data_IF_042043151748
#
_entry.id   IF_042043151748
#
_cell.length_a   1.000
_cell.length_b   1.000
_cell.length_c   1.000
_cell.angle_alpha   90.00
_cell.angle_beta   90.00
_cell.angle_gamma   90.00
#
_symmetry.space_group_name_H-M   'P 1'
#
loop_
_entity.id
_entity.type
_entity.pdbx_description
1 polymer ?
#
# COMPACT_ATOMS: atom_id res chain seq x y z
N UNK A 1 0.17 79.15 20.74
CA UNK A 1 -1.13 79.25 20.66
C UNK A 1 -0.85 79.26 18.59
N UNK A 2 -1.11 78.19 17.96
CA UNK A 2 -1.85 78.73 16.84
C UNK A 2 -2.55 77.50 15.79
N UNK A 3 -3.81 77.47 15.62
CA UNK A 3 -4.69 76.31 15.09
C UNK A 3 -4.01 77.38 13.77
N UNK A 4 -4.07 76.29 12.65
CA UNK A 4 -5.01 76.71 11.24
C UNK A 4 -5.59 74.96 10.63
N UNK A 5 -6.67 75.43 9.98
CA UNK A 5 -7.56 73.90 9.23
C UNK A 5 -7.19 74.50 8.03
N UNK A 6 -7.46 73.46 6.77
CA UNK A 6 -8.39 73.25 5.30
C UNK A 6 -7.26 73.49 4.43
N UNK A 7 -7.00 72.74 3.40
CA UNK A 7 -7.80 73.00 2.22
C UNK A 7 -7.28 71.22 1.39
N UNK A 8 -8.56 70.77 0.73
CA UNK A 8 -8.57 69.68 0.31
C UNK A 8 -7.98 70.20 -1.35
N UNK A 9 -7.45 68.99 -1.88
CA UNK A 9 -7.34 69.45 -3.83
C UNK A 9 -6.80 67.80 -4.27
N UNK A 10 -7.48 67.41 -4.86
CA UNK A 10 -6.88 65.93 -5.42
C UNK A 10 -6.26 65.86 -6.25
N UNK A 11 -5.68 64.87 -6.43
CA UNK A 11 -4.80 64.42 -8.33
C UNK A 11 -5.05 63.15 -8.53
N UNK A 12 -5.33 63.04 -9.43
CA UNK A 12 -4.98 61.89 -10.47
C UNK A 12 -3.74 60.98 -10.29
N UNK A 13 -3.44 59.53 -10.46
CA UNK A 13 -2.56 58.95 -10.58
C UNK A 13 -3.13 57.92 -11.47
N UNK A 14 -2.33 58.57 -13.04
CA UNK A 14 -2.66 57.71 -14.40
C UNK A 14 -1.49 56.25 -14.06
N UNK A 15 -2.09 55.04 -14.36
CA UNK A 15 -1.47 54.26 -14.60
C UNK A 15 -0.48 53.85 -15.40
N UNK A 16 0.78 53.70 -15.01
CA UNK A 16 1.52 53.91 -16.58
C UNK A 16 2.27 52.11 -16.56
N UNK A 17 1.33 51.61 -17.56
CA UNK A 17 1.60 49.87 -18.13
C UNK A 17 2.69 50.14 -18.42
N UNK A 18 3.77 49.79 -18.10
CA UNK A 18 5.24 49.05 -18.95
C UNK A 18 4.77 48.12 -19.44
N UNK A 19 4.16 47.57 -20.99
CA UNK A 19 4.33 46.38 -21.37
C UNK A 19 5.63 45.49 -21.62
N UNK A 20 6.16 44.27 -20.77
CA UNK A 20 6.87 43.58 -21.03
C UNK A 20 5.95 42.34 -22.07
N UNK A 21 6.80 42.65 -23.21
CA UNK A 21 6.41 41.40 -24.28
C UNK A 21 6.05 40.09 -23.67
N UNK A 22 4.63 39.51 -23.71
CA UNK A 22 4.69 38.13 -23.06
C UNK A 22 5.42 37.53 -24.20
N UNK A 23 6.89 36.73 -24.29
CA UNK A 23 6.99 35.76 -24.66
C UNK A 23 5.90 34.71 -24.49
N UNK A 24 5.22 34.04 -25.27
CA UNK A 24 4.90 32.82 -25.51
C UNK A 24 5.52 31.79 -25.32
N UNK A 25 6.26 31.02 -24.21
CA UNK A 25 6.75 30.15 -23.81
C UNK A 25 6.13 28.92 -24.82
N UNK A 26 6.23 28.43 -25.43
CA UNK A 26 5.65 27.55 -26.18
C UNK A 26 6.28 26.44 -25.59
N UNK A 27 6.36 25.36 -24.67
CA UNK A 27 7.08 24.18 -24.22
C UNK A 27 6.92 23.55 -25.05
N UNK A 28 7.65 23.39 -25.85
CA UNK A 28 7.75 22.13 -26.52
C UNK A 28 8.11 20.91 -25.43
N UNK A 29 7.07 20.31 -25.23
CA UNK A 29 6.85 19.22 -25.14
C UNK A 29 8.13 18.40 -25.24
N UNK A 30 8.90 18.63 -24.36
CA UNK A 30 10.01 17.04 -24.43
C UNK A 30 9.39 15.58 -25.12
N UNK A 31 10.02 15.00 -26.01
CA UNK A 31 9.73 13.79 -26.67
C UNK A 31 10.09 13.11 -25.27
N UNK A 32 9.25 11.92 -25.08
CA UNK A 32 9.57 10.89 -23.98
C UNK A 32 10.52 9.96 -24.24
N UNK A 33 11.28 10.15 -23.56
CA UNK A 33 12.71 9.23 -23.76
C UNK A 33 12.47 7.61 -23.57
N UNK A 34 12.16 7.01 -24.31
CA UNK A 34 12.60 5.71 -23.98
C UNK A 34 13.42 5.19 -23.44
N UNK A 35 13.10 3.53 -22.95
CA UNK A 35 14.24 3.00 -22.48
C UNK A 35 14.71 1.73 -23.98
N UNK A 36 16.02 1.33 -23.65
CA UNK A 36 15.97 0.36 -24.69
C UNK A 36 15.39 -0.61 -24.00
N UNK A 37 14.67 -1.69 -25.17
CA UNK A 37 13.58 -2.55 -24.87
C UNK A 37 14.28 -3.58 -24.28
N UNK A 38 13.25 -4.17 -23.41
CA UNK A 38 14.10 -5.26 -22.61
C UNK A 38 14.08 -6.44 -23.71
N UNK A 39 15.50 -6.73 -23.01
CA UNK A 39 15.79 -8.13 -23.94
C UNK A 39 15.76 -9.34 -22.66
N UNK A 40 15.84 -10.67 -23.41
CA UNK A 40 15.16 -11.91 -22.01
C UNK A 40 16.91 -12.07 -21.62
N UNK A 41 17.25 -12.36 -20.26
CA UNK A 41 18.24 -12.31 -19.55
C UNK A 41 19.41 -13.88 -20.31
N UNK A 42 20.28 -13.77 -19.92
CA UNK A 42 21.14 -15.12 -20.28
C UNK A 42 20.72 -16.18 -19.92
N UNK A 43 20.40 -17.18 -20.44
CA UNK A 43 20.48 -18.71 -19.92
C UNK A 43 18.43 -19.08 -19.31
N UNK A 44 17.97 -17.69 -19.94
CA UNK A 44 16.39 -18.47 -19.36
C UNK A 44 15.40 -18.74 -20.77
N UNK A 45 14.60 -19.42 -20.67
CA UNK A 45 13.79 -19.95 -21.82
C UNK A 45 12.42 -20.15 -21.54
N UNK A 46 11.16 -20.21 -22.43
CA UNK A 46 10.07 -19.99 -22.24
C UNK A 46 9.37 -21.24 -23.24
N UNK A 47 7.95 -21.61 -22.90
CA UNK A 47 7.47 -22.64 -23.36
C UNK A 47 5.80 -21.94 -23.44
N UNK A 48 5.10 -22.18 -24.42
CA UNK A 48 3.80 -21.90 -24.44
C UNK A 48 2.97 -22.77 -23.49
N UNK A 49 2.01 -21.97 -22.45
CA UNK A 49 0.75 -23.01 -21.58
C UNK A 49 1.55 -22.43 -20.11
N UNK A 50 1.11 -22.80 -18.98
CA UNK A 50 1.36 -22.76 -17.74
C UNK A 50 2.69 -23.68 -17.34
N UNK A 51 3.55 -23.01 -16.37
CA UNK A 51 4.72 -23.69 -15.93
C UNK A 51 4.12 -25.03 -15.40
N UNK A 52 4.67 -26.36 -15.55
CA UNK A 52 5.09 -27.28 -14.43
C UNK A 52 5.06 -27.13 -13.11
N UNK A 53 4.48 -27.54 -12.11
CA UNK A 53 5.35 -27.57 -10.42
C UNK A 53 6.17 -27.37 -10.57
N UNK A 54 7.07 -26.94 -9.56
CA UNK A 54 8.63 -26.62 -9.84
C UNK A 54 9.61 -26.11 -11.08
N UNK A 55 9.13 -25.83 -11.96
CA UNK A 55 9.54 -25.76 -13.07
C UNK A 55 10.35 -23.90 -13.05
N UNK A 56 9.41 -23.05 -12.41
CA UNK A 56 9.22 -21.67 -12.79
C UNK A 56 8.07 -20.79 -12.83
N UNK A 57 8.30 -19.47 -13.53
CA UNK A 57 6.87 -18.41 -13.14
C UNK A 57 6.31 -18.76 -14.82
N UNK A 58 5.18 -18.69 -14.19
CA UNK A 58 4.04 -18.84 -15.39
C UNK A 58 4.13 -16.65 -15.32
N UNK A 59 3.83 -16.22 -17.27
CA UNK A 59 3.57 -15.36 -17.15
C UNK A 59 2.50 -14.66 -18.03
N UNK A 60 1.54 -14.33 -17.76
CA UNK A 60 0.60 -13.69 -19.22
C UNK A 60 0.52 -12.30 -19.61
N UNK A 61 -0.10 -12.14 -20.76
CA UNK A 61 -0.28 -10.82 -20.65
C UNK A 61 -1.65 -11.03 -21.89
N UNK A 62 -2.51 -10.60 -21.11
CA UNK A 62 -3.94 -10.11 -21.69
C UNK A 62 -4.17 -8.76 -22.57
N UNK A 63 -4.28 -8.67 -23.67
CA UNK A 63 -4.60 -7.77 -24.58
C UNK A 63 -6.51 -7.44 -24.25
N UNK A 64 -6.91 -8.20 -23.39
CA UNK A 64 -8.38 -8.12 -23.34
C UNK A 64 -9.00 -7.87 -24.98
N UNK A 65 -10.70 -8.19 -24.56
CA UNK A 65 -11.01 -7.99 -26.17
C UNK A 65 -11.19 -9.69 -26.61
N UNK A 66 -11.03 -9.75 -27.59
CA UNK A 66 -11.20 -10.96 -28.75
C UNK A 66 -10.15 -11.50 -29.29
N UNK A 67 -8.60 -11.10 -28.13
CA UNK A 67 -7.53 -11.76 -28.65
C UNK A 67 -7.47 -12.79 -26.98
N UNK A 68 -7.05 -14.16 -27.18
CA UNK A 68 -6.41 -14.98 -26.27
C UNK A 68 -5.44 -14.31 -25.44
N UNK A 69 -5.34 -14.37 -24.18
CA UNK A 69 -3.95 -13.96 -23.32
C UNK A 69 -3.08 -15.27 -24.15
N UNK A 70 -1.51 -14.43 -23.34
CA UNK A 70 -0.70 -15.26 -24.22
C UNK A 70 -0.18 -15.64 -22.56
N UNK A 71 0.25 -16.91 -22.27
CA UNK A 71 0.78 -17.50 -21.24
C UNK A 71 1.74 -18.39 -21.64
N UNK A 72 2.99 -17.53 -20.73
CA UNK A 72 4.23 -18.51 -21.26
C UNK A 72 4.65 -18.75 -19.89
N UNK A 73 5.38 -20.65 -19.96
CA UNK A 73 6.24 -20.76 -18.44
C UNK A 73 7.47 -20.20 -19.03
N UNK A 74 7.93 -19.17 -18.00
CA UNK A 74 9.70 -18.92 -18.16
C UNK A 74 10.02 -20.02 -17.14
N UNK A 75 11.45 -20.53 -17.65
CA UNK A 75 12.62 -21.67 -16.66
C UNK A 75 13.75 -21.32 -17.26
N UNK A 76 14.65 -22.35 -16.43
CA UNK A 76 16.49 -21.74 -16.91
C UNK A 76 16.87 -22.59 -17.59
N UNK A 77 17.68 -22.32 -18.29
CA UNK A 77 17.95 -23.66 -19.37
C UNK A 77 19.39 -24.68 -18.87
N UNK A 78 19.77 -24.20 -17.79
CA UNK A 78 20.41 -25.21 -17.16
C UNK A 78 19.39 -26.22 -16.24
N UNK A 79 17.98 -26.25 -16.01
CA UNK A 79 17.50 -27.50 -15.80
C UNK A 79 16.43 -26.56 -14.29
N UNK A 80 17.28 -25.27 -13.68
CA UNK A 80 16.79 -25.24 -12.22
C UNK A 80 15.47 -24.05 -12.09
N UNK A 81 14.84 -24.14 -11.17
CA UNK A 81 13.70 -23.29 -11.23
C UNK A 81 14.05 -21.86 -11.49
N UNK A 82 13.34 -21.07 -12.63
CA UNK A 82 13.03 -19.72 -12.15
C UNK A 82 12.74 -19.08 -11.09
N UNK A 83 13.22 -17.99 -11.08
CA UNK A 83 12.79 -16.96 -10.11
C UNK A 83 13.34 -16.10 -10.41
N UNK A 84 12.77 -14.78 -9.94
CA UNK A 84 13.49 -13.52 -10.35
C UNK A 84 13.17 -12.08 -9.55
N UNK A 85 13.95 -11.44 -8.64
CA UNK A 85 13.58 -10.39 -7.58
C UNK A 85 12.87 -9.24 -8.59
N UNK A 86 12.48 -9.54 -9.82
CA UNK A 86 11.85 -8.44 -10.53
C UNK A 86 11.22 -8.69 -11.34
N UNK A 87 9.57 -8.51 -11.39
CA UNK A 87 8.37 -9.06 -12.42
C UNK A 87 8.91 -8.53 -13.87
N UNK A 88 9.26 -7.72 -13.80
CA UNK A 88 9.46 -6.92 -15.25
C UNK A 88 10.38 -7.49 -16.19
N UNK A 89 11.57 -7.81 -15.70
CA UNK A 89 12.57 -8.60 -16.24
C UNK A 89 12.11 -10.03 -16.90
N UNK A 90 10.61 -11.07 -16.18
CA UNK A 90 10.37 -12.05 -16.52
C UNK A 90 9.33 -12.03 -17.55
N UNK A 91 8.68 -10.50 -17.56
CA UNK A 91 7.85 -10.60 -18.99
C UNK A 91 8.67 -10.36 -20.46
N UNK A 92 10.33 -10.03 -20.49
CA UNK A 92 10.95 -9.81 -21.61
C UNK A 92 11.72 -11.85 -21.36
N UNK A 93 11.65 -12.00 -20.20
CA UNK A 93 12.18 -13.51 -20.14
C UNK A 93 11.16 -14.52 -20.91
N UNK A 94 9.83 -14.24 -20.57
CA UNK A 94 8.64 -14.67 -21.63
C UNK A 94 8.76 -14.41 -22.70
N UNK A 95 9.74 -13.80 -23.43
CA UNK A 95 9.75 -13.39 -24.73
C UNK A 95 8.66 -12.37 -25.42
N UNK A 96 7.36 -11.55 -24.37
CA UNK A 96 6.82 -10.71 -24.78
C UNK A 96 7.73 -9.32 -25.10
N UNK A 97 7.50 -8.51 -25.98
CA UNK A 97 8.26 -7.63 -26.21
C UNK A 97 7.35 -6.21 -25.40
N UNK A 98 7.94 -5.75 -24.57
CA UNK A 98 8.18 -4.73 -23.45
C UNK A 98 8.74 -3.77 -23.92
N UNK A 99 8.01 -2.52 -23.85
CA UNK A 99 8.49 -1.17 -24.00
C UNK A 99 8.62 -0.72 -22.31
N UNK A 100 9.39 0.46 -22.18
CA UNK A 100 9.51 0.98 -20.81
C UNK A 100 9.29 2.81 -20.64
N UNK A 101 9.04 3.40 -20.18
CA UNK A 101 9.68 4.76 -19.82
C UNK A 101 9.87 5.14 -18.40
N UNK A 102 11.48 5.55 -18.30
CA UNK A 102 11.47 5.48 -16.97
C UNK A 102 11.12 7.21 -16.52
N UNK A 103 10.15 7.19 -15.81
CA UNK A 103 10.02 8.03 -14.96
C UNK A 103 10.40 8.32 -13.19
N UNK A 104 9.45 9.06 -12.33
CA UNK A 104 10.22 9.68 -11.67
C UNK A 104 10.18 8.14 -10.41
N UNK A 105 9.13 7.14 -10.97
CA UNK A 105 8.77 6.30 -10.05
C UNK A 105 9.35 4.92 -10.07
N UNK A 106 10.40 4.95 -11.39
CA UNK A 106 10.92 3.78 -11.84
C UNK A 106 10.87 3.35 -13.25
N UNK A 107 10.88 1.97 -14.02
CA UNK A 107 10.45 2.15 -15.29
C UNK A 107 9.06 1.95 -15.00
N UNK A 108 8.36 2.31 -16.14
CA UNK A 108 7.22 2.34 -16.57
C UNK A 108 6.84 1.60 -17.61
N UNK A 109 5.70 0.32 -17.56
CA UNK A 109 5.53 -0.22 -19.03
C UNK A 109 4.72 0.23 -19.69
N UNK A 110 4.90 0.98 -20.36
CA UNK A 110 4.31 1.68 -21.57
C UNK A 110 3.57 1.23 -22.56
N UNK A 111 3.82 -0.37 -23.07
CA UNK A 111 3.56 -0.69 -24.26
C UNK A 111 3.87 -2.66 -24.03
N UNK A 112 2.98 -3.17 -24.35
CA UNK A 112 3.43 -4.35 -24.29
C UNK A 112 3.09 -5.30 -25.69
N UNK A 113 3.70 -6.06 -26.46
CA UNK A 113 3.01 -6.38 -27.68
C UNK A 113 2.18 -5.56 -28.61
N UNK A 114 3.11 -3.97 -28.77
CA UNK A 114 2.78 -2.98 -29.24
C UNK A 114 1.55 -2.29 -29.14
N UNK A 115 0.69 -2.43 -28.08
CA UNK A 115 0.02 -1.72 -27.10
C UNK A 115 0.06 -1.50 -25.90
N UNK A 116 -0.80 -0.33 -25.53
CA UNK A 116 -1.55 0.84 -25.85
C UNK A 116 -0.42 1.46 -26.56
N UNK A 117 -0.48 2.30 -27.96
CA UNK A 117 -0.13 3.11 -28.90
C UNK A 117 -0.63 4.64 -29.22
N UNK A 118 0.59 5.56 -29.23
CA UNK A 118 1.92 5.43 -28.84
C UNK A 118 2.24 5.41 -27.66
N UNK A 119 3.28 4.91 -27.03
CA UNK A 119 4.32 4.84 -25.65
C UNK A 119 4.84 6.02 -25.49
N UNK A 120 4.50 6.47 -24.28
CA UNK A 120 4.98 8.16 -23.67
C UNK A 120 4.40 9.14 -23.98
N UNK A 121 2.81 8.83 -24.28
CA UNK A 121 1.68 9.51 -24.50
C UNK A 121 0.28 9.01 -24.08
N UNK A 122 -0.70 9.37 -23.19
CA UNK A 122 -1.70 8.60 -22.45
C UNK A 122 -2.27 8.57 -23.84
N UNK A 123 -2.57 6.86 -24.20
CA UNK A 123 -3.26 6.65 -25.43
C UNK A 123 -5.40 5.80 -25.06
N UNK A 124 -5.63 6.23 -23.69
CA UNK A 124 -6.73 5.90 -23.20
C UNK A 124 -6.49 4.69 -23.02
N UNK A 125 -5.96 3.76 -22.72
CA UNK A 125 -5.52 2.61 -21.82
C UNK A 125 -4.23 2.13 -21.27
N UNK A 126 -4.04 1.09 -20.68
CA UNK A 126 -3.30 1.41 -19.52
C UNK A 126 -3.15 -0.62 -19.21
N UNK A 127 -1.54 -0.39 -18.89
CA UNK A 127 -1.42 -1.77 -18.01
C UNK A 127 -1.48 -2.10 -16.76
N UNK A 128 -2.14 -2.71 -16.40
CA UNK A 128 -2.63 -3.64 -15.35
C UNK A 128 -1.76 -4.46 -14.81
N UNK A 129 -0.78 -4.38 -13.94
CA UNK A 129 0.63 -5.38 -13.27
C UNK A 129 -0.76 -6.62 -11.85
N UNK A 130 -0.69 -7.45 -12.37
CA UNK A 130 -1.17 -8.66 -11.30
C UNK A 130 -0.67 -9.75 -10.83
N UNK A 131 -0.51 -10.42 -9.80
CA UNK A 131 -0.09 -11.63 -9.39
C UNK A 131 -1.16 -12.88 -9.02
N UNK A 132 -0.31 -13.70 -8.89
CA UNK A 132 -1.47 -14.78 -8.13
C UNK A 132 -0.56 -15.76 -7.70
N UNK A 133 -1.04 -16.32 -6.23
CA UNK A 133 0.38 -17.80 -6.29
C UNK A 133 -1.08 -18.99 -7.14
N UNK A 134 -0.19 -19.95 -7.39
CA UNK A 134 -0.98 -20.93 -8.14
C UNK A 134 -2.49 -21.19 -7.48
N UNK A 135 -3.40 -21.61 -8.52
CA UNK A 135 -5.24 -21.92 -7.60
C UNK A 135 -5.53 -20.78 -6.93
N UNK A 136 -4.75 -19.59 -7.25
CA UNK A 136 -5.22 -18.33 -6.49
C UNK A 136 -5.90 -17.38 -7.45
N UNK A 137 -6.78 -16.66 -7.17
CA UNK A 137 -7.41 -15.61 -8.20
C UNK A 137 -5.99 -14.79 -7.84
N UNK A 138 -6.63 -13.90 -9.46
CA UNK A 138 -5.73 -13.11 -9.55
C UNK A 138 -5.41 -11.13 -8.93
N UNK A 139 -4.60 -10.98 -8.12
CA UNK A 139 -4.84 -9.66 -6.98
C UNK A 139 -3.82 -8.59 -8.06
N UNK A 140 -4.21 -7.46 -8.26
CA UNK A 140 -4.20 -6.26 -8.47
C UNK A 140 -2.39 -6.23 -7.37
N UNK A 141 -1.45 -5.81 -8.28
CA UNK A 141 -0.39 -5.52 -7.30
C UNK A 141 -0.26 -3.67 -7.18
N UNK A 142 -0.02 -3.61 -5.60
CA UNK A 142 0.26 -2.11 -5.40
C UNK A 142 1.72 -1.62 -5.56
N UNK A 143 2.73 -2.46 -6.23
CA UNK A 143 4.31 -2.36 -6.00
C UNK A 143 4.10 -2.59 -7.65
N UNK A 144 5.11 -1.77 -8.13
CA UNK A 144 5.39 -1.64 -9.50
C UNK A 144 6.16 -2.94 -10.29
N UNK A 145 5.91 -3.51 -11.39
CA UNK A 145 6.27 -4.94 -11.60
C UNK A 145 8.16 -5.20 -11.52
N UNK A 146 8.52 -3.57 -11.74
CA UNK A 146 10.24 -3.46 -10.96
C UNK A 146 10.99 -3.80 -9.77
N UNK A 147 9.50 -3.56 -8.97
CA UNK A 147 10.27 -4.16 -7.66
C UNK A 147 9.48 -4.99 -6.89
N UNK A 148 8.72 -6.05 -7.54
CA UNK A 148 7.66 -7.47 -7.38
C UNK A 148 9.29 -8.68 -8.04
N UNK A 149 9.09 -8.97 -6.67
CA UNK A 149 9.29 -10.29 -7.29
C UNK A 149 8.55 -11.58 -7.87
N UNK A 150 9.30 -12.29 -8.81
CA UNK A 150 8.35 -13.24 -9.20
C UNK A 150 9.17 -15.32 -8.81
N UNK A 151 8.47 -15.56 -7.79
CA UNK A 151 8.84 -16.45 -7.23
C UNK A 151 8.46 -18.02 -7.61
N UNK A 152 9.56 -19.09 -8.00
CA UNK A 152 9.02 -20.12 -8.87
C UNK A 152 7.44 -20.48 -7.93
N UNK A 153 6.85 -21.36 -9.09
CA UNK A 153 5.36 -21.65 -8.76
C UNK A 153 4.28 -20.53 -8.82
N UNK A 154 4.63 -19.33 -8.86
CA UNK A 154 3.82 -18.36 -9.46
C UNK A 154 3.30 -17.81 -10.11
N UNK A 155 2.34 -16.65 -10.36
CA UNK A 155 1.49 -16.34 -12.18
C UNK A 155 1.91 -14.39 -11.73
N UNK A 156 2.65 -14.19 -12.60
CA UNK A 156 2.75 -12.85 -12.96
C UNK A 156 1.68 -12.76 -14.34
N UNK A 157 1.00 -11.31 -14.31
CA UNK A 157 -0.23 -10.76 -15.32
C UNK A 157 0.07 -9.23 -15.20
N UNK A 158 0.10 -8.98 -16.68
CA UNK A 158 -0.19 -7.76 -17.37
C UNK A 158 -1.70 -8.30 -18.01
N UNK A 159 -2.62 -6.52 -17.76
CA UNK A 159 -3.85 -6.86 -18.37
C UNK A 159 -3.96 -4.98 -19.01
N UNK A 160 -4.48 -5.54 -20.57
CA UNK A 160 -4.70 -4.17 -20.85
C UNK A 160 -6.33 -3.31 -20.58
N UNK A 161 -6.05 -2.13 -19.66
CA UNK A 161 -6.98 -1.82 -19.47
C UNK A 161 -7.51 -0.46 -20.17
N UNK A 162 -8.71 -0.57 -20.49
CA UNK A 162 -9.35 1.26 -20.58
C UNK A 162 -9.75 1.70 -19.77
N UNK A 163 -9.34 3.36 -20.56
CA UNK A 163 -9.42 4.50 -19.30
C UNK A 163 -10.74 4.46 -18.52
N UNK A 164 -11.77 4.20 -18.60
CA UNK A 164 -12.89 3.87 -17.55
C UNK A 164 -13.25 3.24 -16.69
N UNK A 165 -12.26 1.87 -16.54
CA UNK A 165 -12.24 1.25 -16.20
C UNK A 165 -11.26 1.00 -14.58
N UNK A 166 -11.42 0.21 -13.52
CA UNK A 166 -10.74 0.70 -12.20
C UNK A 166 -9.90 -0.73 -11.96
N UNK A 167 -9.83 -1.60 -13.12
CA UNK A 167 -8.63 -3.02 -13.28
C UNK A 167 -9.78 -4.11 -14.25
N UNK A 168 -8.93 -4.54 -14.73
CA UNK A 168 -9.64 -5.73 -15.44
C UNK A 168 -8.61 -6.64 -15.33
N UNK A 169 -8.74 -7.89 -14.87
CA UNK A 169 -8.07 -8.96 -14.44
C UNK A 169 -7.62 -9.85 -15.54
N UNK A 170 -6.31 -10.41 -15.70
CA UNK A 170 -6.07 -11.47 -16.77
C UNK A 170 -7.15 -13.00 -17.21
N UNK A 171 -7.27 -12.62 -18.22
CA UNK A 171 -8.09 -14.36 -18.60
C UNK A 171 -7.55 -15.62 -18.75
N UNK A 172 -6.42 -15.48 -17.22
CA UNK A 172 -5.96 -17.22 -17.59
C UNK A 172 -6.41 -17.80 -16.50
N UNK A 173 -6.61 -19.20 -16.22
CA UNK A 173 -6.53 -19.68 -15.13
C UNK A 173 -4.93 -19.75 -14.38
N UNK A 174 -5.05 -20.13 -13.17
CA UNK A 174 -3.68 -19.72 -11.93
C UNK A 174 -3.46 -21.31 -11.99
N UNK A 175 -3.73 -22.26 -12.78
CA UNK A 175 -3.11 -23.71 -12.56
C UNK A 175 -1.97 -24.12 -12.82
N UNK A 176 -1.37 -24.95 -12.27
CA UNK A 176 -0.24 -25.14 -13.01
C UNK A 176 0.13 -26.45 -13.63
N UNK A 177 0.51 -27.01 -14.34
CA UNK A 177 0.90 -28.39 -15.01
C UNK A 177 1.01 -29.48 -14.16
N UNK A 178 0.49 -30.39 -14.03
CA UNK A 178 0.86 -31.20 -12.84
C UNK A 178 1.70 -32.33 -13.82
N UNK A 179 2.94 -33.04 -13.30
CA UNK A 179 3.66 -34.20 -14.14
C UNK A 179 2.85 -35.50 -14.28
N UNK A 180 2.69 -35.89 -15.50
CA UNK A 180 1.99 -36.76 -15.76
C UNK A 180 2.76 -37.97 -15.82
N UNK A 181 2.89 -38.51 -14.52
CA UNK A 181 3.53 -40.24 -14.04
C UNK A 181 2.21 -40.72 -13.72
N UNK A 182 1.92 -42.02 -14.96
CA UNK A 182 1.16 -42.89 -14.51
C UNK A 182 0.82 -43.61 -13.24
N UNK A 183 -0.39 -43.14 -12.25
CA UNK A 183 -0.86 -44.29 -11.61
C UNK A 183 0.34 -45.44 -10.80
N UNK A 184 0.58 -45.38 -9.69
CA UNK A 184 0.36 -46.12 -8.46
C UNK A 184 -0.48 -45.70 -7.67
N UNK A 185 -1.77 -46.15 -7.51
CA UNK A 185 -3.02 -46.30 -6.26
C UNK A 185 -1.96 -46.70 -4.95
N UNK A 186 -1.29 -45.33 -4.81
CA UNK A 186 -1.16 -45.36 -3.49
C UNK A 186 -2.03 -44.42 -2.59
N UNK A 187 -3.04 -44.97 -1.90
CA UNK A 187 -3.58 -43.94 -0.90
C UNK A 187 -2.87 -42.24 -0.49
N UNK A 188 -3.95 -41.22 -1.55
CA UNK A 188 -3.44 -40.10 -1.25
C UNK A 188 -2.37 -39.91 0.57
N UNK A 189 -1.32 -39.76 -0.17
CA UNK A 189 -0.49 -39.58 1.22
C UNK A 189 -1.30 -38.05 2.04
N UNK A 190 -2.20 -38.01 2.78
CA UNK A 190 -2.99 -36.56 3.10
C UNK A 190 -1.58 -36.10 3.47
N UNK A 191 -1.83 -34.54 2.57
CA UNK A 191 -0.11 -33.88 2.74
C UNK A 191 0.47 -33.67 4.64
N UNK A 192 1.03 -34.86 4.66
CA UNK A 192 1.02 -35.02 5.47
C UNK A 192 1.25 -34.21 6.76
N UNK A 193 0.35 -33.50 7.51
CA UNK A 193 0.30 -32.58 8.23
C UNK A 193 1.19 -31.95 8.78
N UNK A 194 1.36 -30.71 7.64
CA UNK A 194 2.90 -30.37 7.55
C UNK A 194 2.71 -29.66 9.05
N UNK A 195 3.31 -30.19 9.99
CA UNK A 195 3.05 -29.99 11.52
C UNK A 195 3.32 -27.95 11.22
N UNK A 196 1.89 -27.66 12.29
CA UNK A 196 2.10 -26.21 11.84
C UNK A 196 2.70 -25.59 11.97
N UNK A 197 3.95 -24.84 10.96
CA UNK A 197 5.27 -24.50 11.77
C UNK A 197 5.53 -23.56 12.86
N UNK A 198 6.28 -24.22 13.75
CA UNK A 198 6.13 -24.28 15.55
C UNK A 198 5.48 -22.67 15.75
N UNK A 199 4.75 -22.05 15.82
CA UNK A 199 4.29 -20.91 16.19
C UNK A 199 5.39 -19.96 16.50
N UNK A 200 5.75 -20.44 17.79
CA UNK A 200 6.98 -20.10 17.82
C UNK A 200 8.31 -19.65 17.29
N UNK A 201 8.60 -20.28 16.00
CA UNK A 201 9.47 -20.67 15.38
C UNK A 201 9.25 -19.51 14.09
N UNK A 202 8.00 -19.52 13.81
CA UNK A 202 7.13 -18.40 12.60
C UNK A 202 7.69 -17.15 13.04
N UNK A 203 6.80 -16.90 14.06
CA UNK A 203 6.63 -15.63 14.68
C UNK A 203 8.32 -14.69 15.13
N UNK A 204 9.53 -15.89 15.07
CA UNK A 204 10.93 -15.89 15.09
C UNK A 204 11.84 -15.16 13.97
N UNK A 205 11.00 -16.19 13.15
CA UNK A 205 11.65 -15.92 11.54
C UNK A 205 11.03 -14.68 11.07
N UNK A 206 9.56 -14.34 11.74
CA UNK A 206 9.17 -12.73 11.44
C UNK A 206 9.54 -11.88 12.20
N UNK A 207 10.04 -11.85 13.29
CA UNK A 207 10.62 -10.26 13.96
C UNK A 207 12.07 -10.77 13.03
N UNK A 208 12.92 -11.94 13.01
CA UNK A 208 14.43 -11.52 12.09
C UNK A 208 14.03 -11.05 10.93
N UNK A 209 13.44 -11.11 9.99
CA UNK A 209 13.02 -10.55 8.57
C UNK A 209 12.62 -9.01 9.10
N UNK A 210 11.77 -8.70 9.88
CA UNK A 210 11.64 -7.04 10.60
C UNK A 210 12.81 -6.49 10.94
N UNK A 211 13.50 -7.31 11.87
CA UNK A 211 14.72 -6.53 12.12
C UNK A 211 16.14 -6.25 10.87
N UNK A 212 15.96 -7.36 9.98
CA UNK A 212 17.01 -7.21 8.93
C UNK A 212 17.09 -6.37 7.95
N UNK A 213 15.61 -5.90 7.95
CA UNK A 213 15.00 -5.05 6.81
C UNK A 213 14.91 -3.30 7.71
N UNK A 214 14.92 -3.19 9.04
CA UNK A 214 15.05 -2.30 9.66
C UNK A 214 16.75 -1.82 9.71
N UNK A 215 17.66 -2.92 9.87
CA UNK A 215 19.13 -2.63 9.50
C UNK A 215 19.44 -2.03 8.57
N UNK A 216 19.27 -3.03 7.11
CA UNK A 216 19.29 -2.78 6.37
C UNK A 216 19.09 -1.33 6.06
N UNK A 217 18.52 -0.02 6.33
CA UNK A 217 18.16 1.53 6.49
C UNK A 217 18.68 2.26 7.42
N UNK A 218 18.96 1.80 7.91
CA UNK A 218 19.63 2.24 9.18
C UNK A 218 18.77 2.77 10.59
N UNK A 219 17.33 1.87 9.96
CA UNK A 219 16.27 1.94 11.07
C UNK A 219 15.73 3.07 10.84
N UNK A 220 15.82 3.72 9.54
CA UNK A 220 15.12 4.73 8.92
C UNK A 220 14.93 4.35 7.67
N UNK A 221 13.23 3.47 7.16
CA UNK A 221 13.22 3.35 5.73
C UNK A 221 13.29 4.91 4.85
N UNK A 222 13.68 4.37 3.37
CA UNK A 222 13.83 5.93 2.51
C UNK A 222 12.94 5.27 1.42
N UNK A 223 11.45 5.85 1.18
CA UNK A 223 10.94 5.10 0.06
C UNK A 223 10.83 6.72 -1.23
N UNK A 224 10.92 6.61 -1.81
CA UNK A 224 10.82 7.51 -3.17
C UNK A 224 11.75 8.67 -3.12
N UNK A 225 13.34 8.63 -1.95
CA UNK A 225 13.93 9.89 -1.53
C UNK A 225 13.44 10.62 -0.73
N UNK A 226 12.19 10.42 -0.16
CA UNK A 226 11.97 10.77 1.07
C UNK A 226 11.80 9.70 2.46
N UNK A 227 12.11 10.18 3.53
CA UNK A 227 11.84 9.48 5.02
C UNK A 227 10.45 8.67 5.15
N UNK A 228 10.52 7.68 5.49
CA UNK A 228 9.01 7.00 5.56
C UNK A 228 8.89 6.76 6.81
N UNK A 229 8.57 7.75 8.08
CA UNK A 229 8.27 7.54 9.11
C UNK A 229 6.89 6.46 9.33
N UNK A 230 5.94 6.74 8.60
CA UNK A 230 5.22 5.75 8.45
C UNK A 230 5.61 4.09 8.64
N UNK A 231 6.10 3.69 7.29
CA UNK A 231 6.25 2.49 7.69
C UNK A 231 7.61 2.16 8.70
N UNK A 232 8.66 2.70 9.11
CA UNK A 232 9.45 2.83 10.01
C UNK A 232 8.52 2.63 11.68
N UNK A 233 7.42 3.04 11.36
CA UNK A 233 6.67 3.16 12.93
C UNK A 233 5.79 1.47 12.47
N UNK A 234 5.28 1.18 11.61
CA UNK A 234 4.57 0.09 11.67
C UNK A 234 5.64 -1.45 11.95
N UNK A 235 7.25 -1.15 11.24
CA UNK A 235 8.01 -2.30 11.62
C UNK A 235 8.33 -2.13 12.97
N UNK A 236 8.02 -0.72 13.49
CA UNK A 236 8.78 -1.09 14.91
C UNK A 236 7.64 -1.45 15.62
N UNK A 237 6.35 -1.15 14.96
CA UNK A 237 5.52 -1.66 15.94
C UNK A 237 5.08 -3.36 15.44
N UNK A 238 5.44 -3.89 14.80
CA UNK A 238 5.15 -5.40 14.35
C UNK A 238 6.24 -5.91 15.51
N UNK A 239 7.76 -5.45 15.36
CA UNK A 239 8.70 -6.00 16.69
C UNK A 239 7.91 -5.90 17.91
N UNK A 240 7.31 -4.73 18.08
CA UNK A 240 7.08 -4.58 19.84
C UNK A 240 6.17 -5.63 20.42
N UNK A 241 5.13 -5.95 18.84
CA UNK A 241 4.08 -6.96 19.05
C UNK A 241 4.60 -8.45 19.43
N UNK A 242 5.79 -8.52 19.05
CA UNK A 242 6.15 -10.11 19.00
C UNK A 242 6.89 -10.05 20.24
N UNK A 243 7.17 -8.99 20.83
CA UNK A 243 8.53 -8.56 22.16
C UNK A 243 10.01 -9.08 21.84
N UNK A 244 10.37 -9.75 20.44
CA UNK A 244 11.64 -9.43 20.02
C UNK A 244 12.11 -8.49 19.55
N UNK A 245 13.79 -8.65 18.87
CA UNK A 245 14.29 -7.58 18.41
C UNK A 245 14.09 -6.36 19.12
N UNK A 246 13.63 -6.42 20.49
CA UNK A 246 13.33 -4.65 20.78
C UNK A 246 14.39 -3.72 20.45
N UNK A 247 16.02 -4.09 20.41
CA UNK A 247 16.87 -3.07 20.24
C UNK A 247 17.04 -2.31 18.92
N UNK A 248 15.99 -3.20 17.79
CA UNK A 248 15.68 -2.52 16.47
C UNK A 248 14.75 -1.91 16.50
N UNK A 249 13.50 -2.39 17.52
CA UNK A 249 12.22 -1.29 17.59
C UNK A 249 12.48 0.00 17.85
N UNK A 250 13.26 -0.30 18.98
CA UNK A 250 13.60 1.02 20.11
C UNK A 250 14.43 1.91 19.25
N UNK A 251 15.36 1.43 18.35
CA UNK A 251 16.11 2.46 17.41
C UNK A 251 15.51 2.64 16.23
N UNK A 252 14.54 2.21 15.58
CA UNK A 252 13.54 2.60 14.53
C UNK A 252 12.49 3.97 15.58
N UNK A 253 11.98 3.40 16.61
CA UNK A 253 11.30 4.35 17.25
C UNK A 253 11.58 5.35 18.02
N UNK A 254 13.08 5.47 18.10
CA UNK A 254 13.91 6.75 18.07
C UNK A 254 14.32 7.94 16.89
N UNK A 255 14.31 6.98 15.40
CA UNK A 255 14.20 7.57 14.43
C UNK A 255 12.77 8.64 14.17
N UNK A 256 12.00 7.88 14.59
CA UNK A 256 10.43 8.45 14.32
C UNK A 256 10.47 10.01 15.25
N UNK A 257 10.79 9.39 16.94
CA UNK A 257 10.72 10.50 18.04
C UNK A 257 11.14 11.66 16.87
N UNK A 258 12.99 11.67 16.74
CA UNK A 258 13.58 12.33 16.65
C UNK A 258 13.03 13.45 15.39
N UNK A 259 12.32 13.13 15.11
CA UNK A 259 11.69 13.65 13.38
C UNK A 259 10.19 13.83 13.18
N UNK A 260 9.56 13.94 14.34
CA UNK A 260 7.76 13.25 14.45
C UNK A 260 7.52 14.53 14.00
N UNK A 261 7.57 15.76 14.13
CA UNK A 261 7.02 16.42 12.73
C UNK A 261 6.90 16.81 11.79
N UNK A 262 8.19 16.31 11.14
CA UNK A 262 8.07 15.75 9.39
C UNK A 262 7.07 14.52 9.33
N UNK A 263 6.61 14.08 10.38
CA UNK A 263 5.45 12.70 10.39
C UNK A 263 4.03 13.92 10.45
N UNK A 264 3.80 14.16 11.36
CA UNK A 264 2.26 14.57 11.57
C UNK A 264 2.02 15.93 11.00
N UNK A 265 2.60 16.62 10.53
CA UNK A 265 2.87 17.28 9.91
C UNK A 265 3.35 19.15 10.35
N UNK A 266 3.91 19.92 9.49
CA UNK A 266 4.27 21.08 9.83
C UNK A 266 3.75 22.54 9.49
N UNK A 267 4.38 23.27 9.34
CA UNK A 267 3.77 24.65 8.74
C UNK A 267 2.38 25.00 9.07
N UNK A 268 1.52 24.26 9.80
CA UNK A 268 -0.10 24.74 9.77
C UNK A 268 -0.64 23.36 9.27
N UNK A 269 -0.06 22.61 9.01
CA UNK A 269 -0.36 21.20 8.30
C UNK A 269 -0.66 19.85 9.79
N UNK A 270 -1.53 19.70 9.77
CA UNK A 270 -1.70 18.58 10.65
C UNK A 270 -2.57 17.04 10.57
N UNK A 271 -2.33 15.92 10.20
CA UNK A 271 -2.04 14.72 10.21
C UNK A 271 -2.99 14.12 11.65
N UNK A 272 -3.93 13.80 11.52
CA UNK A 272 -4.78 12.57 12.81
C UNK A 272 -4.03 11.44 12.55
N UNK A 273 -4.15 10.60 11.52
CA UNK A 273 -3.94 9.46 11.30
C UNK A 273 -2.57 8.81 11.78
N UNK A 274 -1.38 9.80 11.44
CA UNK A 274 0.27 9.91 12.25
C UNK A 274 0.12 10.11 13.42
N UNK A 275 -0.24 11.44 13.46
CA UNK A 275 -0.43 11.47 15.26
C UNK A 275 -0.95 10.18 16.01
N UNK A 276 -2.32 9.48 15.90
CA UNK A 276 -2.47 8.37 16.66
C UNK A 276 -1.61 7.15 16.38
N UNK A 277 -1.43 7.18 15.24
CA UNK A 277 -0.22 6.10 15.19
C UNK A 277 0.76 5.90 15.92
N UNK A 278 1.88 7.13 15.85
CA UNK A 278 2.77 7.51 16.85
C UNK A 278 2.45 7.76 18.12
N UNK A 279 1.22 7.74 18.21
CA UNK A 279 0.81 7.53 19.74
C UNK A 279 0.60 5.99 20.51
N UNK A 280 0.39 5.27 19.80
CA UNK A 280 0.74 3.55 19.63
C UNK A 280 1.51 3.26 19.50
N UNK A 281 2.11 4.03 19.08
CA UNK A 281 4.38 3.28 18.85
C UNK A 281 4.61 3.89 20.18
N UNK A 282 4.34 4.83 20.45
CA UNK A 282 5.37 5.40 21.69
C UNK A 282 4.83 4.29 23.00
N UNK A 283 3.69 4.38 22.69
CA UNK A 283 2.51 3.03 23.99
C UNK A 283 3.47 2.03 23.70
N UNK A 284 3.31 1.40 22.82
CA UNK A 284 3.85 -0.13 22.50
C UNK A 284 5.45 0.10 22.95
N UNK A 285 6.00 1.09 22.68
CA UNK A 285 7.67 0.86 23.16
C UNK A 285 8.03 1.54 24.42
N UNK A 286 6.77 1.65 25.10
CA UNK A 286 7.03 2.25 26.44
C UNK A 286 7.81 3.58 26.69
N UNK A 287 7.59 4.58 25.36
CA UNK A 287 7.97 5.89 25.00
C UNK A 287 6.97 7.52 26.08
N UNK A 288 7.52 7.94 26.35
CA UNK A 288 6.40 9.00 27.12
C UNK A 288 6.00 9.48 25.61
N UNK A 289 4.46 9.03 25.67
CA UNK A 289 2.99 9.71 24.27
C UNK A 289 3.14 11.50 24.37
N UNK A 290 3.48 11.84 25.70
CA UNK A 290 2.85 13.30 26.30
C UNK A 290 4.11 14.42 25.59
N UNK A 291 5.02 13.84 25.73
CA UNK A 291 6.75 13.93 24.99
C UNK A 291 7.35 13.55 24.18
N UNK A 292 6.98 13.30 23.14
CA UNK A 292 7.19 12.39 22.16
C UNK A 292 7.73 13.07 21.11
N UNK A 293 9.28 13.68 21.10
CA UNK A 293 10.31 14.24 20.24
C UNK A 293 10.05 15.63 20.67
N UNK A 294 9.24 16.04 21.62
CA UNK A 294 8.62 17.50 22.04
C UNK A 294 7.39 17.76 21.76
N UNK A 295 6.31 16.77 21.43
CA UNK A 295 5.19 16.94 21.14
C UNK A 295 4.27 15.85 22.21
N UNK A 296 3.31 16.63 22.62
CA UNK A 296 2.41 16.02 23.08
C UNK A 296 1.42 15.45 22.04
N UNK A 297 1.51 14.60 21.77
CA UNK A 297 0.76 13.27 21.05
C UNK A 297 -0.59 13.22 21.30
N UNK A 298 -1.03 13.29 22.92
CA UNK A 298 -2.03 13.00 23.27
C UNK A 298 -3.06 14.07 23.25
N UNK A 299 -2.58 15.25 23.99
CA UNK A 299 -3.13 15.94 23.83
C UNK A 299 -3.50 16.93 22.23
N UNK A 300 -2.49 16.82 21.29
CA UNK A 300 -2.34 17.30 19.86
C UNK A 300 -3.23 16.21 18.95
N UNK A 301 -3.37 14.51 19.52
CA UNK A 301 -4.49 13.80 18.77
C UNK A 301 -6.20 14.88 19.54
N UNK A 302 -6.34 14.51 20.23
CA UNK A 302 -7.73 15.27 20.86
C UNK A 302 -8.19 16.27 20.11
N UNK A 303 -6.96 17.60 19.93
CA UNK A 303 -7.43 18.38 19.37
C UNK A 303 -7.60 18.49 17.63
N UNK A 304 -7.32 17.29 17.38
CA UNK A 304 -7.69 17.05 15.77
C UNK A 304 -9.55 16.04 15.60
N UNK A 305 -9.98 15.92 17.03
CA UNK A 305 -11.40 15.98 17.29
C UNK A 305 -12.32 16.24 16.80
N UNK A 306 -13.06 16.05 15.63
CA UNK A 306 -14.68 17.42 15.70
C UNK A 306 -15.45 16.88 16.23
N UNK A 307 -16.35 18.07 16.68
CA UNK A 307 -17.64 17.84 17.80
C UNK A 307 -18.31 16.19 17.07
N UNK A 308 -18.61 16.15 15.85
CA UNK A 308 -19.05 14.17 15.22
C UNK A 308 -18.39 13.12 15.85
N UNK A 309 -17.21 13.85 16.63
CA UNK A 309 -15.94 12.45 16.96
C UNK A 309 -15.34 12.03 16.06
N UNK A 310 -15.08 12.56 14.68
CA UNK A 310 -13.96 12.08 13.66
C UNK A 310 -12.73 12.92 13.70
N UNK A 311 -11.98 12.16 14.16
CA UNK A 311 -10.86 12.67 13.90
C UNK A 311 -9.82 12.47 12.68
N UNK A 312 -9.66 14.30 12.04
CA UNK A 312 -9.65 14.53 10.75
C UNK A 312 -8.50 15.70 10.50
N UNK A 313 -7.99 15.33 9.80
CA UNK A 313 -6.79 16.15 9.10
C UNK A 313 -6.71 17.43 9.00
N UNK A 314 -5.75 18.44 9.08
CA UNK A 314 -5.88 20.17 9.27
C UNK A 314 -5.09 20.02 7.96
N UNK A 315 -5.42 20.39 6.80
CA UNK A 315 -4.30 20.62 5.70
C UNK A 315 -4.76 21.45 4.40
N UNK A 316 -4.01 21.92 3.72
CA UNK A 316 -4.10 22.78 2.39
C UNK A 316 -4.26 21.75 1.26
N UNK A 317 -4.47 20.30 1.47
CA UNK A 317 -4.57 19.20 0.57
C UNK A 317 -5.83 18.76 0.78
N UNK A 318 -6.42 18.74 1.80
CA UNK A 318 -7.65 17.88 2.08
C UNK A 318 -7.69 17.08 3.30
N UNK A 319 -8.71 16.65 3.25
CA UNK A 319 -8.25 15.77 4.31
C UNK A 319 -8.56 14.31 4.09
N UNK A 320 -7.67 13.06 4.51
CA UNK A 320 -7.25 12.17 3.96
C UNK A 320 -7.56 10.79 5.52
N UNK A 321 -8.14 11.42 6.30
CA UNK A 321 -8.53 10.98 7.62
C UNK A 321 -9.79 9.86 7.47
N UNK A 322 -9.17 8.41 7.99
CA UNK A 322 -9.74 7.30 7.54
C UNK A 322 -10.30 6.38 8.65
N UNK A 323 -10.63 4.84 8.65
CA UNK A 323 -11.36 4.46 9.81
C UNK A 323 -10.00 3.46 10.10
N UNK A 324 -8.97 3.59 9.58
CA UNK A 324 -7.74 3.10 10.38
C UNK A 324 -7.23 4.34 11.17
N UNK A 325 -7.15 5.47 10.69
CA UNK A 325 -6.75 6.48 11.59
C UNK A 325 -7.64 7.02 12.45
N UNK A 326 -8.89 6.54 12.84
CA UNK A 326 -9.76 6.60 13.80
C UNK A 326 -10.04 5.64 14.67
N UNK A 327 -9.59 4.70 14.15
CA UNK A 327 -9.28 3.30 15.17
C UNK A 327 -8.27 3.31 15.88
N UNK A 328 -7.19 3.77 15.35
CA UNK A 328 -5.82 4.22 16.02
C UNK A 328 -5.80 5.35 16.91
N UNK A 329 -6.60 6.01 16.62
CA UNK A 329 -6.68 6.95 17.91
C UNK A 329 -7.59 7.09 18.84
N UNK A 330 -8.47 6.00 18.58
CA UNK A 330 -9.35 4.96 19.78
C UNK A 330 -8.15 4.41 20.75
N UNK A 331 -7.78 3.45 19.94
CA UNK A 331 -6.75 2.82 20.92
C UNK A 331 -5.35 3.21 21.20
N UNK A 332 -5.12 4.83 20.75
CA UNK A 332 -4.09 5.28 21.52
C UNK A 332 -4.89 6.26 22.59
N UNK A 333 -5.72 6.57 22.67
CA UNK A 333 -6.27 7.16 23.79
C UNK A 333 -6.86 6.66 25.24
N UNK A 334 -7.05 5.23 24.84
CA UNK A 334 -7.40 4.29 25.89
C UNK A 334 -5.97 3.74 26.05
N UNK A 335 -4.93 3.82 25.50
CA UNK A 335 -3.76 3.13 25.99
C UNK A 335 -3.18 3.93 26.54
N UNK A 336 -3.42 5.39 26.44
CA UNK A 336 -2.87 6.17 27.50
C UNK A 336 -3.78 6.80 28.67
N UNK A 337 -5.31 6.35 28.69
CA UNK A 337 -5.80 6.24 30.01
C UNK A 337 -6.70 7.09 30.07
N UNK A 338 -6.83 8.24 29.32
CA UNK A 338 -7.13 9.11 29.40
C UNK A 338 -8.78 9.02 28.54
N UNK A 339 -8.95 7.64 27.62
CA UNK A 339 -10.48 7.24 27.42
C UNK A 339 -10.32 8.17 25.75
N UNK A 340 -11.42 7.01 24.61
CA UNK A 340 -12.28 7.85 23.75
C UNK A 340 -13.16 8.27 24.23
N UNK A 341 -13.38 9.50 23.52
CA UNK A 341 -14.92 9.95 23.57
C UNK A 341 -15.73 9.13 23.44
N UNK A 342 -17.22 9.00 23.49
CA UNK A 342 -18.20 8.54 22.98
C UNK A 342 -18.68 8.74 21.37
N UNK A 343 -18.39 9.84 21.20
CA UNK A 343 -18.66 10.42 19.75
C UNK A 343 -17.66 9.78 18.75
N UNK A 344 -16.46 9.48 19.34
CA UNK A 344 -15.55 9.09 18.64
C UNK A 344 -15.41 7.55 17.64
N UNK A 345 -16.14 6.81 19.29
CA UNK A 345 -16.72 5.32 19.17
C UNK A 345 -17.60 5.67 18.64
N UNK A 346 -18.65 6.84 18.46
CA UNK A 346 -20.04 6.50 17.60
C UNK A 346 -19.87 6.91 16.15
N UNK A 347 -18.89 7.65 16.27
CA UNK A 347 -18.50 8.10 14.78
C UNK A 347 -17.63 6.73 14.06
N UNK A 348 -17.03 5.92 14.75
CA UNK A 348 -16.68 4.44 14.20
C UNK A 348 -17.59 3.28 14.05
N UNK A 349 -18.69 3.36 14.74
CA UNK A 349 -19.63 2.27 14.83
C UNK A 349 -20.38 2.52 13.27
N UNK A 350 -20.96 4.19 12.88
CA UNK A 350 -21.61 4.79 11.97
C UNK A 350 -20.94 4.30 10.73
N UNK A 351 -19.63 4.07 10.53
CA UNK A 351 -18.87 3.08 8.97
C UNK A 351 -18.78 1.46 9.44
N UNK A 352 -19.56 0.98 10.22
CA UNK A 352 -20.24 -0.46 10.30
C UNK A 352 -21.08 -0.31 9.06
N UNK A 353 -20.82 -1.28 8.32
CA UNK A 353 -21.70 -2.01 7.22
C UNK A 353 -22.55 -2.69 7.71
N UNK A 354 -24.02 -3.16 6.76
CA UNK A 354 -24.95 -4.04 6.92
C UNK A 354 -24.24 -5.79 7.14
N UNK A 355 -23.26 -6.27 6.41
CA UNK A 355 -22.34 -7.32 6.91
C UNK A 355 -21.66 -7.13 7.90
N UNK A 356 -21.26 -6.02 8.92
CA UNK A 356 -20.53 -6.65 9.95
C UNK A 356 -19.12 -5.91 9.58
N UNK A 357 -18.81 -5.73 8.02
CA UNK A 357 -17.72 -5.06 8.34
C UNK A 357 -17.51 -3.47 8.18
N UNK A 358 -16.39 -2.68 7.85
CA UNK A 358 -16.35 -1.27 8.46
C UNK A 358 -15.91 -0.92 6.75
N UNK A 359 -16.23 0.25 6.43
CA UNK A 359 -15.52 0.80 5.14
C UNK A 359 -14.31 1.24 5.27
N UNK A 360 -13.43 1.90 5.05
CA UNK A 360 -12.14 2.42 4.72
C UNK A 360 -12.71 3.66 4.69
N UNK A 361 -13.39 4.19 4.00
CA UNK A 361 -13.87 5.93 3.67
C UNK A 361 -15.04 5.71 3.95
N UNK A 362 -15.70 6.30 4.98
CA UNK A 362 -17.57 6.40 5.11
C UNK A 362 -18.05 6.96 4.65
N UNK A 363 -17.30 8.20 4.07
CA UNK A 363 -18.09 9.11 2.99
C UNK A 363 -18.65 9.06 1.59
N UNK A 364 -17.76 8.20 1.02
CA UNK A 364 -18.44 7.53 -0.56
C UNK A 364 -19.64 7.37 -0.90
N UNK A 365 -20.72 7.09 0.23
CA UNK A 365 -22.02 7.24 -0.43
C UNK A 365 -22.21 5.59 -0.50
N UNK A 366 -21.58 4.52 -0.25
CA UNK A 366 -21.41 2.91 -0.70
C UNK A 366 -20.18 2.27 0.68
N UNK A 367 -21.14 1.62 1.48
CA UNK A 367 -20.17 1.44 2.48
C UNK A 367 -20.20 -0.17 2.01
N UNK A 368 -18.53 0.04 1.53
CA UNK A 368 -17.93 -0.90 0.78
C UNK A 368 -16.98 -1.67 2.20
N UNK A 369 -17.64 -2.72 2.77
CA UNK A 369 -16.25 -3.38 3.54
C UNK A 369 -15.23 -3.83 3.52
N UNK A 370 -13.99 -3.72 4.00
CA UNK A 370 -13.16 -3.44 3.93
C UNK A 370 -12.11 -3.89 4.79
N UNK A 371 -11.57 -5.43 4.65
CA UNK A 371 -10.68 -6.23 6.04
C UNK A 371 -10.18 -5.90 6.82
N UNK A 372 -8.52 -4.41 6.26
CA UNK A 372 -8.48 -4.19 7.02
C UNK A 372 -8.69 -3.03 8.24
N UNK A 373 -9.73 -2.34 7.49
CA UNK A 373 -10.68 -1.24 8.27
C UNK A 373 -11.52 -2.48 9.35
N UNK A 374 -11.66 -3.43 8.72
CA UNK A 374 -12.67 -4.07 9.97
C UNK A 374 -12.07 -4.79 10.84
N UNK A 375 -10.38 -4.78 10.96
CA UNK A 375 -9.51 -5.83 11.60
C UNK A 375 -8.47 -4.86 12.51
N UNK A 376 -8.50 -3.42 11.82
CA UNK A 376 -8.47 -2.00 13.40
C UNK A 376 -9.56 -1.58 13.73
N UNK A 377 -10.81 -1.68 13.41
CA UNK A 377 -11.88 -1.15 13.95
C UNK A 377 -12.20 -2.42 14.88
N UNK A 378 -12.50 -3.25 15.07
CA UNK A 378 -12.62 -4.86 16.21
C UNK A 378 -11.19 -4.41 17.01
N UNK A 379 -10.40 -4.35 16.81
CA UNK A 379 -9.00 -3.43 17.66
C UNK A 379 -9.67 -2.59 18.86
N UNK A 380 -9.99 -2.01 18.03
CA UNK A 380 -10.42 -0.42 18.91
C UNK A 380 -12.04 -0.55 19.65
N UNK A 381 -12.49 -1.59 19.35
CA UNK A 381 -13.82 -1.61 19.88
C UNK A 381 -13.74 -2.52 21.08
N UNK A 382 -12.71 -3.58 20.73
CA UNK A 382 -12.09 -4.05 22.18
C UNK A 382 -11.24 -3.51 23.14
N UNK A 383 -11.06 -2.01 22.57
CA UNK A 383 -9.74 -1.71 23.49
C UNK A 383 -11.15 -0.67 24.19
N UNK A 384 -11.92 0.13 24.14
CA UNK A 384 -12.52 0.89 24.78
C UNK A 384 -13.83 0.54 25.34
N UNK A 385 -14.18 0.68 26.64
CA UNK A 385 -15.10 0.34 27.11
C UNK A 385 -16.66 0.83 26.79
N UNK A 386 -17.04 1.72 26.05
CA UNK A 386 -17.91 2.58 25.03
C UNK A 386 -18.33 1.56 24.00
N UNK A 387 -17.83 0.54 23.36
CA UNK A 387 -18.52 -0.59 22.51
C UNK A 387 -19.12 -1.55 22.92
N UNK A 388 -20.35 -2.00 21.70
CA UNK A 388 -21.42 -3.28 21.56
C UNK A 388 -20.21 -4.46 21.23
N UNK A 389 -21.13 -5.29 22.81
CA UNK A 389 -21.25 -6.65 22.11
C UNK A 389 -21.32 -6.99 20.80
N UNK A 390 -23.03 -6.62 20.40
CA UNK A 390 -22.87 -6.91 19.30
C UNK A 390 -22.13 -6.62 17.57
N UNK A 391 -21.81 -5.10 17.82
CA UNK A 391 -20.76 -4.60 17.12
C UNK A 391 -19.46 -5.58 16.66
N UNK A 392 -19.18 -5.90 18.09
CA UNK A 392 -17.97 -6.37 17.96
C UNK A 392 -17.91 -7.89 17.20
N UNK A 393 -19.46 -8.45 18.04
CA UNK A 393 -19.97 -9.81 16.86
C UNK A 393 -19.55 -10.15 15.63
N UNK A 394 -20.15 -8.85 14.73
CA UNK A 394 -20.47 -8.72 13.80
C UNK A 394 -19.19 -8.13 13.00
N UNK A 395 -18.86 -7.58 13.23
CA UNK A 395 -17.02 -7.00 12.79
C UNK A 395 -15.94 -8.54 12.91
N UNK A 396 -16.20 -9.70 13.93
CA UNK A 396 -15.21 -10.84 13.78
C UNK A 396 -16.78 -11.61 12.80
N UNK A 397 -17.75 -11.83 12.74
CA UNK A 397 -18.31 -12.62 11.61
C UNK A 397 -17.68 -12.14 10.23
N UNK A 398 -17.71 -10.61 9.89
CA UNK A 398 -17.32 -10.67 8.73
C UNK A 398 -16.36 -10.86 8.63
N UNK A 399 -15.00 -10.74 9.35
CA UNK A 399 -13.68 -11.52 9.07
C UNK A 399 -13.33 -12.49 9.15
N UNK A 400 -14.12 -13.56 9.83
CA UNK A 400 -13.97 -15.13 9.22
C UNK A 400 -15.00 -15.68 8.19
N UNK A 401 -15.90 -14.72 8.32
CA UNK A 401 -17.00 -14.99 6.86
C UNK A 401 -15.81 -14.38 5.55
N UNK A 402 -14.79 -14.00 5.69
CA UNK A 402 -13.61 -13.22 4.56
C UNK A 402 -12.21 -14.44 4.72
N UNK A 403 -12.41 -15.44 5.32
CA UNK A 403 -11.47 -16.27 5.55
C UNK A 403 -11.37 -17.49 4.30
N UNK A 404 -10.34 -17.06 3.39
CA UNK A 404 -9.92 -17.93 2.77
C UNK A 404 -9.71 -19.27 3.25
N UNK A 405 -9.27 -20.46 1.82
CA UNK A 405 -9.48 -21.91 2.25
C UNK A 405 -7.75 -22.44 2.36
N UNK A 406 -6.81 -21.09 1.75
CA UNK A 406 -5.28 -20.43 2.61
C UNK A 406 -5.05 -20.13 3.82
N UNK A 407 -5.99 -19.87 4.55
CA UNK A 407 -6.40 -19.20 5.51
C UNK A 407 -5.87 -17.61 5.95
N UNK A 408 -5.69 -17.06 4.63
CA UNK A 408 -5.71 -15.63 4.30
C UNK A 408 -7.07 -14.90 4.86
N UNK A 409 -6.80 -13.62 5.20
CA UNK A 409 -8.16 -12.93 5.47
C UNK A 409 -8.44 -11.87 4.25
N UNK A 410 -9.05 -11.90 3.58
CA UNK A 410 -9.56 -10.92 1.78
C UNK A 410 -10.11 -11.21 1.17
#
# INVERSE_FOLDING_TARGET
>A
MLTTHLRRVGAALAAAAIGLPALAITTASAEPVLDPPLTAAAGTSWTDGPCEVGAGVTVVVDMQGDAEAGVHCVTNEDGTAYSSPNALQTFADAGFAVETETTTYGPMICKVEGAPDPCGQWPGAWWGFYTADADAAWTMAGAGAHDTAAATDTFVGLSLVPEDSAGIEPRADTALLEDETPGDDEPAEERGDDEPADADAAVVAAADFLSRELQAQDHLFVNHGFNDYGLTADFALALAATGLNSEDAASAGQQVTANILEYIGTDGERYAGATAKSAVLALSLGMDSTDFGGVDLIAALQDLETESGRFSDVSEWGDYSNTLGQSLAIIALEGAGVGASQSAVDYLLDAQCDDGGFALTPTDGTCLSDPDATSFALQALLATPCATDASIDDALGYLVGRQQESGGLG
#
